data_IF_483536195761
#
_entry.id   IF_483536195761
#
_cell.length_a   1.000
_cell.length_b   1.000
_cell.length_c   1.000
_cell.angle_alpha   90.00
_cell.angle_beta   90.00
_cell.angle_gamma   90.00
#
_symmetry.space_group_name_H-M   'P 1'
#
loop_
_entity.id
_entity.type
_entity.pdbx_description
1 polymer ?
#
# COMPACT_ATOMS: atom_id res chain seq x y z
N UNK A 1 13.04 -2.46 -2.75
CA UNK A 1 12.13 -2.43 -1.46
C UNK A 1 11.34 -1.09 -1.51
N UNK A 2 9.83 -0.68 -1.22
CA UNK A 2 8.65 0.52 -1.14
C UNK A 2 8.30 0.73 0.07
N UNK A 3 9.11 1.82 0.51
CA UNK A 3 8.39 2.90 1.61
C UNK A 3 7.02 3.30 0.93
N UNK A 4 5.89 3.62 1.46
CA UNK A 4 5.02 4.34 1.17
C UNK A 4 4.52 5.27 2.57
N UNK A 5 3.72 6.48 1.99
CA UNK A 5 2.43 7.30 3.11
C UNK A 5 4.15 8.26 3.57
N UNK A 6 4.58 8.73 2.94
CA UNK A 6 5.72 9.67 4.05
C UNK A 6 5.31 11.24 3.55
N UNK A 7 5.16 12.02 4.53
CA UNK A 7 4.50 13.47 4.67
C UNK A 7 6.24 14.63 4.97
N UNK A 8 6.72 14.77 3.66
CA UNK A 8 8.42 15.34 3.51
C UNK A 8 7.98 16.91 3.55
N UNK A 9 6.85 17.30 2.89
CA UNK A 9 6.70 18.42 2.49
C UNK A 9 7.97 18.96 1.47
N UNK A 10 7.84 18.29 0.12
CA UNK A 10 9.33 18.08 -0.41
C UNK A 10 9.45 19.71 -1.49
N UNK A 11 8.43 20.17 -2.16
CA UNK A 11 8.93 21.19 -2.44
C UNK A 11 8.82 22.36 -1.88
N UNK A 12 8.33 22.43 -1.20
CA UNK A 12 8.27 23.59 0.14
C UNK A 12 9.60 23.60 0.52
N UNK A 13 10.14 22.37 1.13
CA UNK A 13 11.96 22.66 1.44
C UNK A 13 12.81 22.53 0.07
N UNK A 14 12.78 21.77 -0.66
CA UNK A 14 13.44 22.38 -1.78
C UNK A 14 13.54 23.64 -1.98
N UNK A 15 12.36 24.75 -2.28
CA UNK A 15 12.49 25.98 -2.29
C UNK A 15 12.87 26.75 -1.37
N UNK A 16 12.58 26.11 0.16
CA UNK A 16 13.50 26.82 1.09
C UNK A 16 14.90 26.88 1.53
N UNK A 17 15.17 25.70 0.66
CA UNK A 17 17.03 25.29 0.83
C UNK A 17 17.44 26.45 -0.73
N UNK A 18 16.84 27.09 -1.60
CA UNK A 18 17.23 27.64 -2.64
C UNK A 18 17.09 26.88 -4.12
N UNK A 19 17.10 25.89 -3.82
CA UNK A 19 16.73 25.01 -5.67
C UNK A 19 16.41 23.62 -5.62
N UNK A 20 15.38 23.32 -6.21
CA UNK A 20 15.03 21.83 -6.65
C UNK A 20 16.20 20.85 -6.36
N UNK A 21 17.17 21.12 -6.99
CA UNK A 21 18.41 19.79 -7.06
C UNK A 21 19.00 19.78 -5.82
N UNK A 22 18.80 20.47 -4.68
CA UNK A 22 19.28 20.58 -3.48
C UNK A 22 18.96 19.17 -2.88
N UNK A 23 19.59 18.18 -2.20
CA UNK A 23 19.30 16.97 -1.68
C UNK A 23 18.51 17.36 -0.35
N UNK A 24 17.49 16.70 -0.05
CA UNK A 24 16.19 16.67 1.58
C UNK A 24 17.00 15.26 2.28
N UNK A 25 17.29 15.46 3.00
CA UNK A 25 17.69 14.97 4.51
C UNK A 25 16.97 12.98 4.36
N UNK A 26 15.80 13.53 4.32
CA UNK A 26 14.98 11.89 4.25
C UNK A 26 15.14 11.66 2.83
N UNK A 27 15.04 11.82 1.60
CA UNK A 27 15.90 11.30 0.56
C UNK A 27 17.27 10.20 0.74
N UNK A 28 18.00 10.69 1.37
CA UNK A 28 18.83 10.24 1.69
C UNK A 28 18.77 9.23 3.30
N UNK A 29 18.30 9.61 4.15
CA UNK A 29 17.74 8.63 5.11
C UNK A 29 17.33 7.54 4.39
N UNK A 30 16.21 7.46 3.84
CA UNK A 30 15.18 6.51 2.89
C UNK A 30 16.60 5.62 2.22
N UNK A 31 16.97 6.26 1.42
CA UNK A 31 18.15 5.33 0.80
C UNK A 31 19.35 4.76 1.72
N UNK A 32 19.34 5.01 3.02
CA UNK A 32 20.50 4.82 4.02
C UNK A 32 19.69 3.49 4.17
N UNK A 33 18.49 3.54 4.68
CA UNK A 33 17.96 2.20 4.96
C UNK A 33 17.26 0.97 4.50
N UNK A 34 17.68 1.39 3.24
CA UNK A 34 17.61 0.40 1.71
C UNK A 34 16.09 0.40 0.81
N UNK A 35 15.29 1.47 1.23
CA UNK A 35 14.45 2.07 0.19
C UNK A 35 15.10 2.45 -0.90
N UNK A 36 14.25 1.75 -1.82
CA UNK A 36 14.56 2.41 -3.40
C UNK A 36 13.56 2.56 -4.10
N UNK A 37 12.69 2.56 -3.44
CA UNK A 37 11.47 3.65 -3.78
C UNK A 37 10.47 4.31 -2.50
N UNK A 38 10.77 5.66 -3.14
CA UNK A 38 10.17 6.48 -2.01
C UNK A 38 8.64 7.30 -2.24
N UNK A 39 7.67 6.57 -1.60
CA UNK A 39 6.27 7.26 -1.94
C UNK A 39 5.56 8.50 -0.94
N UNK A 40 6.31 9.42 -1.44
CA UNK A 40 5.68 10.61 -0.83
C UNK A 40 4.20 10.63 -0.79
N UNK A 41 3.65 11.73 -0.27
CA UNK A 41 1.80 11.59 0.02
C UNK A 41 1.73 13.48 -0.30
N UNK A 42 2.33 14.22 -0.09
CA UNK A 42 2.91 15.53 -0.46
C UNK A 42 1.53 16.08 -1.25
N UNK A 43 1.56 15.78 -2.51
CA UNK A 43 0.78 15.76 -3.47
C UNK A 43 1.09 17.84 -3.95
N UNK A 44 0.64 18.03 -4.91
CA UNK A 44 0.64 19.31 -5.65
C UNK A 44 -0.45 20.07 -4.69
N UNK A 45 0.37 21.58 -4.50
CA UNK A 45 -0.60 22.67 -3.85
C UNK A 45 -0.41 23.92 -4.72
N UNK A 46 -2.33 24.93 -4.95
CA UNK A 46 -2.03 25.67 -5.28
C UNK A 46 -3.67 25.90 -4.92
N UNK A 47 -4.26 27.44 -5.04
CA UNK A 47 -5.33 28.00 -4.79
C UNK A 47 -6.30 28.13 -5.61
N UNK A 48 -5.70 28.35 -6.68
CA UNK A 48 -6.84 28.05 -8.12
C UNK A 48 -6.07 27.04 -8.85
N UNK A 49 -7.29 26.92 -9.78
CA UNK A 49 -7.22 25.58 -10.71
C UNK A 49 -5.83 25.32 -11.03
N UNK A 50 -5.42 27.32 -11.93
CA UNK A 50 -3.61 26.85 -12.53
C UNK A 50 -2.60 27.04 -11.69
N UNK A 51 -3.15 27.57 -10.14
CA UNK A 51 -2.11 27.41 -9.44
C UNK A 51 -1.87 25.68 -8.69
N UNK A 52 -3.10 25.21 -8.49
CA UNK A 52 -3.10 23.59 -8.38
C UNK A 52 -2.25 22.67 -9.56
N UNK A 53 -2.59 23.31 -10.94
CA UNK A 53 -1.81 22.43 -12.20
C UNK A 53 -0.26 22.90 -11.89
N UNK A 54 0.12 24.03 -11.87
CA UNK A 54 1.56 24.27 -11.94
C UNK A 54 1.96 23.45 -10.54
N UNK A 55 1.35 23.83 -9.70
CA UNK A 55 1.81 22.54 -7.93
C UNK A 55 2.02 21.55 -8.33
N UNK A 56 1.05 21.09 -9.27
CA UNK A 56 1.95 19.42 -9.65
C UNK A 56 2.58 19.22 -10.27
N UNK A 57 2.89 20.05 -11.34
CA UNK A 57 3.49 20.24 -12.53
C UNK A 57 5.31 20.09 -11.66
N UNK A 58 5.41 21.23 -10.31
CA UNK A 58 6.64 21.23 -10.00
C UNK A 58 6.70 20.13 -8.75
N UNK A 59 5.90 19.75 -8.48
CA UNK A 59 6.11 18.21 -7.67
C UNK A 59 6.42 17.46 -8.27
N UNK A 60 6.13 17.07 -9.77
CA UNK A 60 6.32 15.90 -10.41
C UNK A 60 8.09 16.31 -10.86
N UNK A 61 8.40 17.80 -11.37
CA UNK A 61 9.62 18.02 -11.33
C UNK A 61 10.57 17.91 -10.34
N UNK A 62 10.26 18.17 -8.85
CA UNK A 62 11.32 17.89 -7.95
C UNK A 62 11.66 16.08 -7.83
N UNK A 63 10.53 15.19 -8.15
CA UNK A 63 10.88 13.74 -7.99
C UNK A 63 11.20 13.80 -8.53
N UNK A 64 11.39 14.22 -9.89
CA UNK A 64 12.25 13.72 -11.37
C UNK A 64 13.92 14.33 -10.62
N UNK A 65 14.02 15.22 -10.12
CA UNK A 65 15.16 15.59 -8.93
C UNK A 65 15.49 14.83 -8.46
N UNK A 66 15.36 14.60 -7.46
CA UNK A 66 15.32 13.84 -6.17
C UNK A 66 15.44 12.48 -6.75
N UNK A 67 15.23 11.63 -7.48
CA UNK A 67 15.44 10.51 -8.52
C UNK A 67 16.81 10.30 -8.95
N UNK A 68 17.17 9.03 -9.40
CA UNK A 68 18.25 8.59 -10.16
C UNK A 68 17.71 6.91 -10.58
N UNK A 69 18.69 6.63 -11.45
CA UNK A 69 18.81 5.37 -11.74
C UNK A 69 18.47 4.37 -10.13
N UNK A 70 18.50 4.01 -9.57
CA UNK A 70 18.71 3.32 -8.38
C UNK A 70 17.74 3.84 -7.03
N UNK A 71 17.47 4.99 -7.18
CA UNK A 71 16.39 5.14 -6.47
C UNK A 71 15.19 6.30 -7.12
N UNK A 72 14.36 5.79 -6.63
CA UNK A 72 12.92 6.73 -7.34
C UNK A 72 11.89 7.51 -6.03
N UNK A 73 11.93 8.47 -5.82
CA UNK A 73 10.43 9.60 -5.55
C UNK A 73 9.39 9.24 -5.88
N UNK A 74 8.88 8.82 -5.83
CA UNK A 74 6.98 8.08 -5.98
C UNK A 74 6.06 9.24 -5.96
N UNK A 75 5.87 10.37 -6.82
CA UNK A 75 4.93 11.72 -6.20
C UNK A 75 3.59 11.23 -5.90
N UNK A 76 3.30 10.56 -4.83
CA UNK A 76 1.73 10.27 -4.86
C UNK A 76 1.32 11.53 -3.65
N UNK A 77 -0.38 11.30 -3.47
CA UNK A 77 -1.20 12.67 -2.67
C UNK A 77 -1.96 11.67 -1.91
N UNK A 78 -1.83 11.89 -0.76
CA UNK A 78 -2.72 11.78 0.31
C UNK A 78 -4.19 13.24 0.37
N UNK A 79 -4.97 12.68 0.09
CA UNK A 79 -6.55 13.72 0.12
C UNK A 79 -6.21 14.31 -1.39
N UNK A 80 -6.82 13.80 -2.21
CA UNK A 80 -6.97 14.19 -3.61
C UNK A 80 -8.39 15.45 -3.96
N UNK A 81 -8.67 15.77 -2.93
CA UNK A 81 -9.72 16.74 -2.64
C UNK A 81 -10.90 16.67 -2.87
N UNK A 82 -11.02 15.02 -3.29
CA UNK A 82 -12.42 14.82 -2.91
C UNK A 82 -12.62 13.81 -1.96
N UNK A 83 -13.75 13.75 -1.24
CA UNK A 83 -14.16 13.43 0.30
C UNK A 83 -14.91 12.20 -0.28
N UNK A 84 -14.02 11.12 -0.08
CA UNK A 84 -14.76 9.42 -0.38
C UNK A 84 -14.56 8.46 0.79
N UNK A 85 -14.28 8.74 2.24
CA UNK A 85 -14.41 8.47 3.64
C UNK A 85 -13.31 8.39 4.16
N UNK A 86 -12.92 8.92 4.65
CA UNK A 86 -11.36 9.53 5.38
C UNK A 86 -10.66 9.76 4.77
N UNK A 87 -9.12 9.24 5.24
CA UNK A 87 -8.01 9.61 4.62
C UNK A 87 -7.98 8.70 3.54
N UNK A 88 -7.73 9.23 2.10
CA UNK A 88 -6.91 8.18 0.73
C UNK A 88 -5.84 8.70 0.31
N UNK A 89 -4.81 7.34 0.21
CA UNK A 89 -3.47 7.93 -1.39
C UNK A 89 -3.74 7.63 -2.62
N UNK A 90 -3.87 8.73 -3.15
CA UNK A 90 -3.87 8.12 -5.11
C UNK A 90 -2.44 7.96 -5.23
N UNK A 91 -2.18 6.67 -5.52
CA UNK A 91 -0.76 6.57 -6.05
C UNK A 91 -1.12 6.32 -8.22
N UNK A 92 0.34 7.50 -8.53
CA UNK A 92 0.01 7.32 -9.62
C UNK A 92 0.79 6.24 -10.48
N UNK A 93 0.64 6.35 -11.81
CA UNK A 93 1.25 5.30 -12.65
C UNK A 93 1.92 6.39 -13.71
N UNK A 94 1.76 7.68 -13.68
CA UNK A 94 2.33 8.81 -14.24
C UNK A 94 2.19 9.93 -13.59
N UNK A 95 3.10 11.23 -14.29
CA UNK A 95 1.86 12.55 -14.25
C UNK A 95 0.91 12.47 -14.39
N UNK A 96 -0.13 12.79 -13.76
CA UNK A 96 -1.64 13.18 -14.02
C UNK A 96 -2.15 14.38 -13.08
N UNK A 97 -2.86 15.12 -14.24
CA UNK A 97 -3.31 16.81 -13.68
C UNK A 97 -4.71 16.25 -13.17
N UNK A 98 -4.79 17.18 -12.39
CA UNK A 98 -6.57 17.65 -12.53
C UNK A 98 -6.50 18.95 -11.69
N UNK A 99 -8.23 19.21 -11.49
CA UNK A 99 -8.64 20.56 -10.81
C UNK A 99 -9.50 20.18 -10.15
N UNK A 100 -9.87 20.67 -8.49
CA UNK A 100 -11.24 20.40 -8.11
C UNK A 100 -12.28 21.18 -8.43
N UNK A 101 -13.25 20.95 -8.43
CA UNK A 101 -14.41 21.39 -8.49
C UNK A 101 -14.64 21.16 -10.40
N UNK A 102 -16.09 20.82 -10.90
CA UNK A 102 -16.28 20.78 -11.85
C UNK A 102 -17.67 21.34 -12.22
N UNK A 103 -17.82 22.45 -13.23
CA UNK A 103 -18.81 23.20 -13.26
C UNK A 103 -19.83 22.40 -13.84
N UNK A 104 -21.18 22.39 -13.99
CA UNK A 104 -21.90 22.32 -14.71
C UNK A 104 -22.11 22.07 -16.46
N UNK A 105 -22.35 21.47 -16.81
CA UNK A 105 -21.79 21.22 -18.36
C UNK A 105 -20.55 20.71 -18.95
N UNK A 106 -19.34 20.97 -17.70
CA UNK A 106 -17.79 21.05 -18.21
C UNK A 106 -17.71 19.47 -18.25
N UNK A 107 -17.17 19.55 -19.63
CA UNK A 107 -16.29 18.03 -19.62
C UNK A 107 -15.65 17.33 -18.37
N UNK A 108 -15.45 15.95 -18.09
CA UNK A 108 -14.32 15.48 -16.88
C UNK A 108 -13.65 15.32 -17.65
N UNK A 109 -12.63 15.83 -18.47
CA UNK A 109 -11.36 15.95 -19.41
C UNK A 109 -11.40 16.85 -20.70
N UNK A 110 -10.47 17.53 -20.24
CA UNK A 110 -10.20 18.81 -21.33
C UNK A 110 -8.53 18.43 -21.94
N UNK A 111 -8.61 18.86 -23.26
CA UNK A 111 -7.09 19.49 -23.04
C UNK A 111 -6.52 20.54 -22.59
N UNK A 112 -5.57 20.65 -22.12
CA UNK A 112 -4.93 21.88 -22.04
C UNK A 112 -3.36 22.00 -22.42
N UNK A 113 -3.00 23.42 -23.05
CA UNK A 113 -1.99 23.45 -23.60
C UNK A 113 -0.68 23.26 -23.22
N UNK A 114 -0.62 23.55 -21.90
CA UNK A 114 0.53 23.03 -21.05
C UNK A 114 0.78 21.66 -20.60
N UNK A 115 -0.21 21.67 -19.95
CA UNK A 115 -0.41 19.55 -19.22
C UNK A 115 -0.86 18.97 -19.41
N UNK A 116 -1.12 19.16 -21.28
CA UNK A 116 -2.19 17.64 -22.15
C UNK A 116 -3.25 17.36 -21.42
N UNK A 117 -3.38 16.33 -20.73
CA UNK A 117 -4.59 15.85 -20.69
C UNK A 117 -4.95 16.45 -19.20
N UNK A 118 -6.17 17.18 -18.62
CA UNK A 118 -6.82 17.59 -16.98
C UNK A 118 -7.76 17.22 -17.08
N UNK A 119 -8.30 16.41 -15.88
CA UNK A 119 -9.54 16.03 -15.11
C UNK A 119 -10.09 17.51 -14.38
N UNK A 120 -11.08 17.60 -14.50
CA UNK A 120 -11.98 17.98 -13.45
C UNK A 120 -12.77 17.24 -12.51
N UNK A 121 -12.36 17.29 -11.37
CA UNK A 121 -13.10 16.37 -10.25
C UNK A 121 -14.15 17.02 -9.47
N UNK A 122 -15.47 16.59 -9.31
CA UNK A 122 -15.96 17.45 -8.91
C UNK A 122 -17.02 16.23 -7.78
N UNK A 123 -16.84 15.30 -8.55
CA UNK A 123 -17.38 14.26 -7.18
C UNK A 123 -16.66 12.62 -7.01
N UNK A 124 -17.00 12.33 -6.32
CA UNK A 124 -16.31 10.74 -6.24
C UNK A 124 -16.60 9.90 -7.46
N UNK A 125 -17.45 10.33 -7.80
CA UNK A 125 -17.54 9.63 -9.41
C UNK A 125 -16.21 9.95 -10.67
N UNK A 126 -15.79 11.03 -10.16
CA UNK A 126 -15.17 11.27 -11.50
C UNK A 126 -14.10 10.92 -10.77
N UNK A 127 -13.50 11.05 -9.55
CA UNK A 127 -12.28 10.71 -9.33
C UNK A 127 -11.97 9.30 -9.20
N UNK A 128 -13.05 8.34 -9.72
CA UNK A 128 -12.85 6.75 -10.04
C UNK A 128 -12.56 6.37 -10.85
N UNK A 129 -13.09 7.46 -12.18
CA UNK A 129 -12.91 7.18 -13.19
C UNK A 129 -11.93 8.14 -13.88
N UNK A 130 -11.36 8.98 -13.38
CA UNK A 130 -10.10 9.48 -13.21
C UNK A 130 -9.04 8.36 -13.14
N UNK A 131 -9.31 7.77 -12.13
CA UNK A 131 -8.31 6.33 -11.61
C UNK A 131 -8.47 5.08 -12.35
N UNK A 132 -9.44 4.79 -12.96
CA UNK A 132 -9.64 3.91 -14.28
C UNK A 132 -8.84 4.06 -15.31
N UNK A 133 -9.31 5.60 -15.76
CA UNK A 133 -8.65 5.62 -17.27
C UNK A 133 -6.99 6.31 -17.03
N UNK A 134 -6.48 6.71 -16.30
CA UNK A 134 -5.52 6.55 -16.20
C UNK A 134 -4.39 5.52 -15.72
N UNK A 135 -5.01 4.40 -15.20
CA UNK A 135 -4.32 3.21 -14.05
C UNK A 135 -3.96 3.61 -13.08
N UNK A 136 -4.26 4.19 -11.89
CA UNK A 136 -3.74 4.63 -10.67
C UNK A 136 -5.08 3.85 -10.04
N UNK A 137 -4.19 3.65 -8.59
CA UNK A 137 -4.88 3.17 -7.22
C UNK A 137 -5.14 4.17 -6.29
N UNK A 138 -6.33 3.80 -5.59
CA UNK A 138 -6.47 4.72 -4.18
C UNK A 138 -6.06 3.76 -3.02
N UNK A 139 -5.20 3.78 -2.36
CA UNK A 139 -5.24 3.21 -0.82
C UNK A 139 -5.72 4.04 0.44
N UNK A 140 -6.56 3.41 1.90
CA UNK A 140 -6.22 3.95 2.75
C UNK A 140 -5.52 3.57 4.32
N UNK A 141 -4.82 4.76 3.61
CA UNK A 141 -3.74 4.50 4.70
C UNK A 141 -3.28 4.49 6.07
N UNK A 142 -4.34 4.90 6.79
CA UNK A 142 -4.95 4.20 8.29
C UNK A 142 -6.21 4.31 8.51
N UNK A 143 -6.62 3.14 8.25
CA UNK A 143 -7.84 2.67 8.59
C UNK A 143 -8.18 2.78 10.08
N UNK A 144 -9.70 3.48 10.45
CA UNK A 144 -10.18 3.13 11.57
C UNK A 144 -9.41 3.86 12.76
N UNK A 145 -8.60 4.97 12.09
CA UNK A 145 -7.94 6.14 12.82
C UNK A 145 -8.13 7.08 12.29
N UNK A 146 -7.43 8.25 13.15
CA UNK A 146 -7.17 9.78 12.56
C UNK A 146 -8.22 10.09 11.52
N UNK A 147 -8.21 11.02 10.58
CA UNK A 147 -9.30 11.31 9.70
C UNK A 147 -10.35 9.83 8.84
N UNK A 148 -9.96 8.89 9.46
CA UNK A 148 -9.93 7.76 8.62
C UNK A 148 -11.43 7.09 9.87
N UNK A 149 -11.37 7.40 11.15
CA UNK A 149 -12.34 6.89 11.65
C UNK A 149 -13.73 6.64 11.65
N UNK A 150 -13.93 4.71 11.62
CA UNK A 150 -15.09 4.69 10.92
C UNK A 150 -15.03 4.23 9.92
N UNK A 151 -14.46 4.07 8.92
CA UNK A 151 -13.82 4.15 7.96
C UNK A 151 -13.01 2.53 7.75
N UNK A 152 -12.52 1.88 6.66
CA UNK A 152 -13.59 1.89 5.47
C UNK A 152 -14.80 1.49 5.75
N UNK A 153 -15.50 0.91 6.73
CA UNK A 153 -16.99 0.52 7.18
C UNK A 153 -17.85 1.55 6.57
N UNK A 154 -17.63 2.85 6.81
CA UNK A 154 -18.87 3.24 6.35
C UNK A 154 -18.86 3.59 5.00
N UNK A 155 -18.04 3.15 3.87
CA UNK A 155 -18.30 3.34 2.92
C UNK A 155 -17.67 2.08 1.75
N UNK A 156 -17.92 0.85 2.90
CA UNK A 156 -17.50 -0.22 2.28
C UNK A 156 -18.29 -0.99 1.20
N UNK A 157 -19.66 -0.34 1.06
CA UNK A 157 -20.50 -0.53 0.14
C UNK A 157 -20.14 0.28 -0.94
N UNK A 158 -19.52 1.43 -0.87
CA UNK A 158 -20.02 2.53 -1.71
C UNK A 158 -18.42 2.42 -2.79
N UNK A 159 -17.10 3.41 -2.14
CA UNK A 159 -16.47 4.04 -2.07
C UNK A 159 -15.25 3.20 -2.38
N UNK A 160 -15.26 2.12 -1.30
CA UNK A 160 -14.21 0.98 -0.98
C UNK A 160 -14.14 -0.21 -1.75
N UNK A 161 -15.42 -0.08 -2.16
CA UNK A 161 -16.43 -1.21 -3.48
C UNK A 161 -15.62 -1.00 -4.53
N UNK A 162 -15.00 0.02 -4.78
CA UNK A 162 -14.69 0.17 -6.02
C UNK A 162 -13.28 -0.30 -6.46
N UNK A 163 -13.00 -1.13 -7.37
CA UNK A 163 -12.29 -2.38 -7.83
C UNK A 163 -10.58 -0.86 -8.08
N UNK A 164 -10.63 -0.14 -8.69
CA UNK A 164 -9.37 0.90 -8.24
C UNK A 164 -9.57 1.08 -6.82
N UNK A 165 -9.77 1.15 -5.93
CA UNK A 165 -9.88 1.38 -4.13
C UNK A 165 -9.18 -0.22 -4.01
N UNK A 166 -7.57 -0.28 -3.59
CA UNK A 166 -6.63 -1.36 -3.78
C UNK A 166 -7.06 -2.10 -2.09
N UNK A 167 -7.24 -1.24 -1.03
CA UNK A 167 -7.68 -1.76 0.14
C UNK A 167 -7.06 -0.92 0.94
N UNK A 168 -5.98 -1.27 2.32
CA UNK A 168 -6.22 -0.24 3.31
C UNK A 168 -4.29 -0.56 3.64
N UNK A 169 -4.10 0.30 4.58
CA UNK A 169 -2.51 0.52 5.30
C UNK A 169 -2.14 -0.47 6.36
N UNK A 170 -0.77 -0.52 6.92
CA UNK A 170 -0.38 -1.43 7.70
C UNK A 170 1.10 -0.95 8.34
N UNK A 171 0.40 -0.52 9.56
CA UNK A 171 1.48 0.24 10.06
C UNK A 171 1.66 -0.29 11.70
N UNK A 172 2.42 -0.68 12.39
CA UNK A 172 2.53 -0.80 13.60
C UNK A 172 1.85 0.17 14.67
N UNK A 173 2.64 1.68 14.27
CA UNK A 173 2.00 2.99 15.18
C UNK A 173 0.77 3.19 15.10
N UNK A 174 -0.07 2.16 14.35
CA UNK A 174 -1.61 1.87 14.12
C UNK A 174 -1.98 1.01 15.53
N UNK A 175 -0.99 0.27 16.35
CA UNK A 175 -1.47 -0.50 17.46
C UNK A 175 -0.30 -1.36 17.63
N UNK A 176 0.12 -1.29 18.64
CA UNK A 176 1.36 -2.05 19.34
C UNK A 176 1.10 -2.30 20.98
N UNK A 177 0.60 -3.74 20.97
CA UNK A 177 0.13 -4.27 22.42
C UNK A 177 0.95 -5.18 22.66
N UNK A 178 2.17 -5.16 23.66
CA UNK A 178 2.91 -6.50 24.46
C UNK A 178 2.02 -7.46 24.34
N UNK A 179 0.80 -7.73 24.62
CA UNK A 179 0.09 -8.86 24.75
C UNK A 179 -0.65 -9.58 23.46
N UNK A 180 -0.37 -8.94 22.45
CA UNK A 180 -0.56 -9.30 21.02
C UNK A 180 0.51 -10.49 20.54
N UNK A 181 0.40 -11.53 19.89
CA UNK A 181 1.45 -12.40 19.31
C UNK A 181 1.89 -11.83 17.76
N UNK A 182 1.33 -10.71 17.12
CA UNK A 182 1.78 -9.91 15.99
C UNK A 182 1.37 -9.17 15.93
N UNK A 183 2.15 -8.15 15.22
CA UNK A 183 2.51 -6.83 15.26
C UNK A 183 1.21 -6.08 14.56
N UNK A 184 0.44 -5.46 15.20
CA UNK A 184 -0.57 -4.66 14.56
C UNK A 184 -1.89 -5.64 14.59
N UNK A 185 -1.71 -7.04 15.51
CA UNK A 185 -3.23 -7.62 15.46
C UNK A 185 -4.13 -7.26 15.38
N UNK A 186 -4.99 -6.79 16.58
CA UNK A 186 -6.20 -6.13 16.68
C UNK A 186 -6.80 -4.61 15.68
N UNK A 187 -6.12 -4.04 15.46
CA UNK A 187 -5.75 -2.75 14.70
C UNK A 187 -5.83 -3.00 13.17
N UNK A 188 -4.99 -3.53 12.76
CA UNK A 188 -4.67 -4.01 10.94
C UNK A 188 -5.30 -5.09 10.81
N UNK A 189 -5.08 -6.34 10.96
CA UNK A 189 -5.00 -7.73 10.48
C UNK A 189 -6.14 -8.26 10.76
N UNK A 190 -7.21 -7.96 11.62
CA UNK A 190 -8.20 -8.17 11.86
C UNK A 190 -9.30 -7.34 11.18
N UNK A 191 -9.28 -6.48 10.76
CA UNK A 191 -9.86 -5.84 9.52
C UNK A 191 -9.16 -6.29 7.88
N UNK A 192 -7.46 -6.75 7.97
CA UNK A 192 -7.48 -7.33 6.50
C UNK A 192 -8.50 -8.29 6.04
N UNK A 193 -8.58 -9.40 7.38
CA UNK A 193 -9.32 -10.64 7.12
C UNK A 193 -10.78 -10.40 7.16
N UNK A 194 -11.32 -9.40 7.70
CA UNK A 194 -12.89 -8.61 7.76
C UNK A 194 -12.78 -7.97 5.98
N UNK A 195 -12.14 -7.57 5.53
CA UNK A 195 -12.09 -6.65 3.93
C UNK A 195 -11.75 -8.03 3.33
N UNK A 196 -11.29 -8.79 2.95
CA UNK A 196 -11.56 -10.04 2.24
C UNK A 196 -12.46 -10.62 2.29
N UNK A 197 -13.28 -10.89 3.55
CA UNK A 197 -14.47 -11.39 3.40
C UNK A 197 -15.80 -10.92 2.99
N UNK A 198 -16.12 -9.58 2.56
CA UNK A 198 -16.51 -8.54 2.31
C UNK A 198 -16.77 -8.62 1.08
N UNK A 199 -15.46 -9.03 0.24
CA UNK A 199 -15.19 -8.63 -1.05
C UNK A 199 -15.09 -10.09 -2.01
N UNK A 200 -15.08 -11.35 -1.06
CA UNK A 200 -14.56 -12.57 -2.17
C UNK A 200 -15.60 -13.14 -2.69
N UNK A 201 -16.90 -12.49 -2.70
CA UNK A 201 -17.96 -13.64 -3.32
C UNK A 201 -18.59 -12.14 -4.41
N UNK A 202 -17.87 -10.73 -4.65
CA UNK A 202 -17.85 -9.72 -5.66
C UNK A 202 -17.12 -10.04 -7.18
N UNK A 203 -17.35 -9.44 -7.87
CA UNK A 203 -17.19 -9.89 -9.17
C UNK A 203 -15.34 -8.72 -9.20
N UNK A 204 -14.85 -8.18 -8.34
CA UNK A 204 -14.16 -7.40 -8.36
C UNK A 204 -12.22 -8.29 -7.53
N UNK A 205 -11.34 -7.87 -7.88
CA UNK A 205 -9.90 -7.97 -7.03
C UNK A 205 -10.17 -8.37 -5.49
N UNK A 206 -9.41 -9.20 -4.81
CA UNK A 206 -9.03 -8.96 -3.34
C UNK A 206 -8.57 -7.44 -3.02
N UNK A 207 -8.80 -7.28 -1.90
CA UNK A 207 -8.21 -5.93 -1.22
C UNK A 207 -7.27 -6.34 -0.86
N UNK A 208 -6.49 -5.49 -0.91
CA UNK A 208 -4.81 -5.90 -0.17
C UNK A 208 -4.62 -4.93 0.95
N UNK A 209 -3.22 -5.48 2.04
CA UNK A 209 -2.87 -4.44 3.17
C UNK A 209 -1.14 -3.53 2.42
N UNK A 210 -1.44 -2.41 2.30
CA UNK A 210 0.08 -2.02 2.04
C UNK A 210 0.55 -1.36 2.67
N UNK A 211 1.71 -1.54 3.88
CA UNK A 211 2.70 -0.57 4.46
C UNK A 211 2.79 0.42 3.85
N UNK A 212 2.37 1.38 5.00
CA UNK A 212 2.56 2.81 4.63
C UNK A 212 3.45 3.05 6.12
N UNK A 213 4.23 4.20 6.20
CA UNK A 213 4.66 5.37 7.35
C UNK A 213 3.56 6.26 7.96
N UNK A 214 4.01 7.39 8.55
CA UNK A 214 3.28 8.34 9.00
C UNK A 214 4.65 9.59 9.35
N UNK A 215 5.78 8.94 8.76
CA UNK A 215 7.18 9.56 8.73
C UNK A 215 7.17 11.43 8.77
N UNK A 216 6.67 12.65 9.49
CA UNK A 216 6.78 13.25 9.07
C UNK A 216 8.40 14.22 9.12
N UNK A 217 8.81 15.32 8.36
CA UNK A 217 9.73 16.27 8.25
C UNK A 217 9.59 17.35 7.61
N UNK A 218 8.74 17.70 8.73
CA UNK A 218 8.41 19.30 7.74
C UNK A 218 9.09 20.59 8.88
N UNK A 219 10.39 21.01 8.32
CA UNK A 219 10.87 21.94 8.59
C UNK A 219 9.91 22.90 8.96
N UNK A 220 8.84 23.12 10.42
CA UNK A 220 8.09 24.00 10.65
C UNK A 220 7.35 23.98 12.15
N UNK A 221 6.79 25.14 12.65
CA UNK A 221 6.46 25.44 14.00
C UNK A 221 5.23 24.14 14.68
N UNK A 222 5.16 23.17 13.97
CA UNK A 222 4.13 22.54 14.59
C UNK A 222 4.58 21.17 15.79
N UNK A 223 6.03 21.93 15.99
CA UNK A 223 7.06 20.92 17.19
C UNK A 223 7.14 19.90 16.34
N UNK A 224 7.52 19.43 14.98
CA UNK A 224 7.97 18.17 14.74
C UNK A 224 9.61 18.27 14.58
N UNK A 225 10.15 17.15 15.09
CA UNK A 225 11.74 17.28 14.91
C UNK A 225 12.09 17.31 13.65
N UNK A 226 13.57 18.38 13.95
CA UNK A 226 14.38 18.29 12.07
C UNK A 226 15.40 17.11 11.93
N UNK A 227 14.81 16.10 12.35
CA UNK A 227 15.40 14.81 12.32
C UNK A 227 14.56 14.25 11.67
N UNK A 228 14.88 12.91 10.70
CA UNK A 228 14.12 11.92 10.35
C UNK A 228 13.42 10.84 11.10
N UNK A 229 12.25 10.42 11.02
CA UNK A 229 12.05 9.12 11.49
C UNK A 229 11.63 8.07 10.85
N UNK A 230 12.37 7.78 9.83
CA UNK A 230 12.29 6.57 9.08
C UNK A 230 12.04 5.20 9.61
N UNK A 231 13.53 5.27 10.24
CA UNK A 231 13.42 3.79 10.89
C UNK A 231 12.23 3.16 11.73
N UNK A 232 12.17 3.88 12.67
CA UNK A 232 10.88 3.63 13.50
C UNK A 232 9.67 3.47 13.52
N UNK A 233 9.79 4.12 12.08
CA UNK A 233 7.83 4.34 11.41
C UNK A 233 7.70 3.78 10.49
N UNK A 234 7.80 2.60 9.74
CA UNK A 234 7.78 2.20 8.32
C UNK A 234 8.16 0.42 8.42
N UNK A 235 7.20 -0.22 8.02
CA UNK A 235 6.77 -1.82 7.46
C UNK A 235 7.36 -1.07 6.09
N UNK A 236 7.69 -1.75 4.87
CA UNK A 236 8.02 -1.44 4.16
C UNK A 236 6.99 -2.86 2.80
N UNK A 237 7.07 -2.11 1.90
CA UNK A 237 6.51 -3.63 0.64
C UNK A 237 7.35 -3.83 0.18
N UNK A 238 7.82 -5.08 -0.13
CA UNK A 238 8.61 -5.73 -1.19
C UNK A 238 7.96 -6.51 -2.20
N UNK A 239 7.82 -4.66 -3.65
CA UNK A 239 7.04 -5.22 -4.73
C UNK A 239 8.26 -5.71 -5.67
N UNK A 240 7.49 -6.62 -6.27
CA UNK A 240 8.04 -7.63 -7.32
C UNK A 240 7.81 -7.13 -8.27
N UNK A 241 9.68 -6.49 -8.78
CA UNK A 241 9.82 -5.37 -10.20
C UNK A 241 11.09 -6.00 -11.15
N UNK A 242 10.83 -6.19 -12.16
CA UNK A 242 11.93 -6.20 -13.53
C UNK A 242 12.84 -5.45 -12.82
N UNK A 243 12.66 -4.46 -13.04
CA UNK A 243 13.68 -3.14 -13.07
C UNK A 243 13.31 -2.11 -11.84
N UNK A 244 13.85 -0.80 -11.76
CA UNK A 244 13.20 0.06 -10.65
C UNK A 244 12.10 1.27 -12.00
N UNK A 245 11.21 1.62 -11.80
CA UNK A 245 10.65 2.46 -12.83
C UNK A 245 11.19 3.64 -12.65
N UNK A 246 10.81 4.99 -13.64
CA UNK A 246 11.11 6.35 -13.31
C UNK A 246 9.72 6.98 -13.10
N UNK A 247 9.65 8.12 -12.34
CA UNK A 247 8.84 9.27 -11.81
C UNK A 247 7.31 9.48 -13.34
N UNK A 248 8.02 9.14 -14.55
CA UNK A 248 6.99 9.56 -15.88
C UNK A 248 6.89 8.16 -16.03
N UNK A 249 6.80 6.53 -15.81
CA UNK A 249 6.02 5.58 -15.72
C UNK A 249 6.12 4.78 -14.81
N UNK A 250 5.77 4.90 -13.79
CA UNK A 250 5.57 4.15 -12.29
C UNK A 250 3.92 3.12 -12.83
N UNK A 251 3.94 2.55 -13.96
CA UNK A 251 2.61 1.71 -13.76
C UNK A 251 3.27 0.10 -13.60
N UNK A 252 4.35 0.03 -13.54
CA UNK A 252 5.09 -1.88 -13.17
C UNK A 252 4.29 -1.72 -11.67
N UNK A 253 4.71 -0.78 -11.13
CA UNK A 253 4.17 -0.66 -9.81
C UNK A 253 2.94 -1.37 -9.27
N UNK A 254 2.25 0.21 -10.06
CA UNK A 254 0.63 0.19 -9.95
C UNK A 254 0.07 -0.75 -10.01
N UNK A 255 0.24 -1.98 -11.18
CA UNK A 255 0.56 -3.19 -11.99
C UNK A 255 1.13 -4.26 -10.95
N UNK A 256 1.88 -4.19 -10.43
CA UNK A 256 2.12 -5.42 -9.54
C UNK A 256 1.68 -5.37 -7.82
N UNK A 257 1.00 -3.83 -7.69
CA UNK A 257 0.15 -3.96 -6.55
C UNK A 257 -1.37 -4.32 -6.53
N UNK A 258 -1.75 -4.04 -7.66
CA UNK A 258 -2.97 -4.28 -8.26
C UNK A 258 -3.23 -6.31 -8.45
N UNK A 259 -2.03 -7.27 -8.49
CA UNK A 259 -1.96 -8.45 -8.91
C UNK A 259 -1.97 -8.45 -7.20
N UNK A 260 -1.49 -7.95 -6.05
CA UNK A 260 -0.81 -8.32 -5.05
C UNK A 260 0.65 -9.22 -4.97
N UNK A 261 1.37 -8.68 -5.96
CA UNK A 261 2.60 -8.93 -6.32
C UNK A 261 3.45 -8.15 -5.47
N UNK A 262 3.19 -8.57 -4.40
CA UNK A 262 4.00 -7.48 -3.20
C UNK A 262 3.97 -8.68 -1.75
N UNK A 263 4.77 -8.47 -0.52
CA UNK A 263 4.71 -8.83 0.56
C UNK A 263 4.95 -7.72 1.49
N UNK A 264 3.81 -7.47 3.26
CA UNK A 264 4.69 -6.24 4.17
C UNK A 264 4.81 -7.17 4.99
N UNK A 265 6.56 -6.39 5.24
CA UNK A 265 7.64 -6.64 6.43
C UNK A 265 7.76 -5.79 7.44
N UNK A 266 8.19 -5.57 8.40
CA UNK A 266 9.29 -4.88 9.36
C UNK A 266 10.51 -5.04 9.03
N UNK A 267 10.86 -5.49 8.53
CA UNK A 267 12.05 -6.18 7.53
C UNK A 267 13.61 -7.13 8.41
N UNK A 268 12.80 -7.89 9.31
CA UNK A 268 13.56 -8.87 9.91
C UNK A 268 13.14 -10.30 9.47
N UNK A 269 12.21 -10.35 8.78
CA UNK A 269 11.30 -11.50 8.41
C UNK A 269 10.88 -10.96 6.83
N UNK A 270 11.54 -12.20 5.87
CA UNK A 270 11.27 -11.77 4.90
C UNK A 270 11.12 -13.09 3.65
N UNK A 271 9.69 -12.89 2.81
CA UNK A 271 8.81 -13.62 2.34
C UNK A 271 9.43 -13.72 1.00
N UNK A 272 10.30 -14.44 0.33
CA UNK A 272 11.09 -14.34 -1.16
C UNK A 272 10.40 -14.80 -2.16
N UNK A 273 9.61 -15.66 -1.66
CA UNK A 273 8.35 -16.54 -2.93
C UNK A 273 7.54 -17.12 -2.01
N UNK A 274 6.39 -16.73 -2.38
CA UNK A 274 5.21 -17.93 -2.12
C UNK A 274 4.07 -18.00 -3.53
N UNK A 275 3.30 -19.27 -2.86
CA UNK A 275 2.37 -20.21 -4.00
C UNK A 275 1.20 -21.20 -3.34
N UNK A 276 0.46 -21.05 -3.89
CA UNK A 276 -0.26 -22.37 -4.02
C UNK A 276 -0.45 -22.77 -4.94
N UNK A 277 0.14 -24.28 -4.51
CA UNK A 277 0.10 -25.11 -5.15
C UNK A 277 -0.53 -26.40 -5.79
N UNK A 278 -1.21 -26.90 -6.52
CA UNK A 278 -2.32 -27.93 -6.43
C UNK A 278 -3.51 -27.90 -6.75
N UNK A 279 -4.64 -28.45 -6.83
CA UNK A 279 -5.71 -28.11 -7.38
C UNK A 279 -7.20 -29.07 -6.83
N UNK A 280 -8.07 -28.20 -6.54
CA UNK A 280 -9.03 -28.63 -6.08
C UNK A 280 -9.00 -28.72 -4.11
N UNK A 281 -9.39 -29.84 -3.29
CA UNK A 281 -9.54 -29.15 -1.95
C UNK A 281 -8.12 -29.34 -1.34
N UNK A 282 -6.97 -31.06 -1.97
CA UNK A 282 -6.02 -30.54 -0.98
C UNK A 282 -4.95 -29.88 -2.06
N UNK A 283 -4.03 -28.91 -1.59
CA UNK A 283 -3.32 -27.96 -2.04
C UNK A 283 -2.04 -27.74 -0.65
N UNK A 284 -0.90 -26.83 -1.20
CA UNK A 284 -0.24 -27.04 -0.58
C UNK A 284 0.62 -25.30 -1.04
N UNK A 285 0.58 -24.91 0.40
CA UNK A 285 1.10 -23.58 0.11
C UNK A 285 2.49 -23.40 0.26
N UNK A 286 3.83 -23.14 -0.77
CA UNK A 286 5.07 -22.96 -0.79
C UNK A 286 5.73 -21.78 -0.25
N UNK A 287 6.71 -21.57 0.47
CA UNK A 287 7.16 -20.24 0.45
C UNK A 287 8.58 -20.07 1.16
N UNK A 288 9.60 -19.27 0.55
CA UNK A 288 10.90 -19.17 1.08
C UNK A 288 10.98 -18.11 2.10
N UNK A 289 11.11 -18.57 3.20
CA UNK A 289 11.32 -17.45 4.52
C UNK A 289 12.51 -17.48 5.17
N UNK A 290 12.72 -16.43 5.54
CA UNK A 290 14.28 -15.70 6.19
C UNK A 290 13.92 -14.99 7.45
N UNK A 291 14.74 -15.05 8.20
CA UNK A 291 14.73 -14.21 9.42
C UNK A 291 16.00 -14.17 10.04
N UNK A 292 16.02 -12.83 10.62
CA UNK A 292 17.19 -12.39 11.80
C UNK A 292 17.02 -13.57 13.31
N UNK A 293 15.73 -13.01 14.13
CA UNK A 293 15.52 -13.07 15.31
C UNK A 293 14.80 -14.55 15.41
N UNK A 294 14.84 -15.13 16.31
CA UNK A 294 14.39 -16.86 16.44
C UNK A 294 12.71 -16.65 16.00
N UNK A 295 12.47 -17.29 14.57
CA UNK A 295 11.25 -17.61 14.41
C UNK A 295 10.34 -18.04 15.61
N UNK A 296 9.11 -17.27 16.02
CA UNK A 296 8.03 -17.86 16.28
C UNK A 296 7.53 -19.23 16.03
N UNK A 297 6.48 -18.21 15.42
CA UNK A 297 5.79 -19.49 14.07
C UNK A 297 5.67 -18.53 13.17
N UNK A 298 4.71 -19.59 11.94
CA UNK A 298 4.24 -19.39 10.49
C UNK A 298 2.83 -19.79 10.55
N UNK A 299 2.25 -19.25 10.04
CA UNK A 299 0.52 -19.35 9.76
C UNK A 299 0.06 -19.33 8.72
N UNK A 300 -0.82 -20.31 8.23
CA UNK A 300 -1.78 -20.10 7.24
C UNK A 300 -3.13 -19.37 7.43
N UNK A 301 -3.46 -18.37 6.78
CA UNK A 301 -4.70 -17.65 7.29
C UNK A 301 -6.11 -18.08 6.23
N UNK A 302 -7.22 -18.26 6.47
CA UNK A 302 -8.01 -18.23 5.19
C UNK A 302 -9.22 -17.91 5.84
N UNK A 303 -10.33 -17.76 5.07
CA UNK A 303 -11.90 -17.19 5.09
C UNK A 303 -12.48 -17.37 4.13
N UNK A 304 -14.10 -17.84 4.20
CA UNK A 304 -15.02 -18.34 3.94
C UNK A 304 -16.03 -17.62 3.24
N UNK A 305 -15.43 -16.42 3.32
CA UNK A 305 -16.64 -14.68 3.00
C UNK A 305 -17.45 -14.56 4.33
N UNK A 306 -17.09 -15.31 5.26
CA UNK A 306 -17.86 -15.31 6.50
C UNK A 306 -16.93 -14.92 7.77
N UNK A 307 -16.01 -15.82 7.40
CA UNK A 307 -15.24 -16.19 8.97
C UNK A 307 -14.08 -16.65 8.53
N UNK A 308 -13.26 -16.11 9.46
CA UNK A 308 -11.42 -16.66 9.05
C UNK A 308 -11.10 -17.36 10.36
N UNK A 309 -10.07 -18.10 9.82
CA UNK A 309 -9.94 -19.36 10.95
C UNK A 309 -7.96 -19.60 10.03
N UNK A 310 -7.03 -19.91 11.00
CA UNK A 310 -5.78 -20.24 11.24
C UNK A 310 -5.27 -21.59 10.91
N UNK A 311 -4.07 -22.09 10.88
CA UNK A 311 -3.14 -22.99 11.00
C UNK A 311 -1.79 -22.11 11.60
N UNK A 312 -1.37 -22.45 13.08
CA UNK A 312 -0.43 -21.74 13.02
C UNK A 312 0.46 -23.34 13.12
N UNK A 313 1.87 -22.79 13.02
CA UNK A 313 3.24 -23.65 12.99
C UNK A 313 4.30 -23.31 13.72
N UNK A 314 3.98 -24.15 14.79
CA UNK A 314 5.49 -23.47 15.73
C UNK A 314 6.99 -23.65 14.62
N UNK A 315 7.48 -22.95 15.08
CA UNK A 315 9.06 -22.41 14.64
C UNK A 315 9.82 -22.42 15.66
N UNK A 316 9.51 -22.73 17.00
CA UNK A 316 10.81 -22.28 18.06
C UNK A 316 11.78 -23.50 18.00
N UNK A 317 11.75 -24.58 17.45
CA UNK A 317 12.75 -25.51 17.02
C UNK A 317 14.04 -25.03 15.66
N UNK A 318 13.36 -24.12 15.33
CA UNK A 318 14.67 -22.92 14.04
C UNK A 318 15.63 -22.07 14.79
N UNK A 319 16.88 -22.07 14.27
CA UNK A 319 17.79 -21.26 14.86
C UNK A 319 17.47 -19.59 14.23
N UNK A 320 17.99 -18.90 14.98
CA UNK A 320 17.99 -17.00 14.51
C UNK A 320 18.89 -17.27 13.26
N UNK A 321 18.67 -15.96 12.67
CA UNK A 321 19.66 -16.13 11.30
C UNK A 321 19.36 -17.20 9.89
N UNK A 322 17.92 -17.49 10.22
CA UNK A 322 17.47 -18.46 9.34
C UNK A 322 17.05 -18.13 8.30
N UNK A 323 17.03 -19.42 7.21
CA UNK A 323 16.02 -19.71 6.24
C UNK A 323 15.37 -21.00 6.24
N UNK A 324 14.03 -20.68 5.08
CA UNK A 324 13.68 -22.51 4.97
C UNK A 324 12.62 -22.27 4.28
N UNK A 325 12.41 -22.67 3.41
CA UNK A 325 11.39 -23.26 2.31
C UNK A 325 10.52 -24.51 3.26
N UNK A 326 9.02 -23.70 3.30
CA UNK A 326 8.07 -24.33 3.92
C UNK A 326 7.08 -25.22 3.07
N UNK A 327 6.56 -25.99 3.27
CA UNK A 327 5.44 -26.96 2.48
C UNK A 327 4.24 -27.41 3.56
N UNK A 328 3.34 -26.36 3.11
CA UNK A 328 2.11 -26.55 3.97
C UNK A 328 0.91 -27.21 3.39
N UNK A 329 0.45 -28.35 3.55
CA UNK A 329 -0.70 -28.89 2.74
C UNK A 329 -1.77 -28.48 4.13
N UNK A 330 -2.63 -27.99 3.46
CA UNK A 330 -3.88 -27.45 3.63
C UNK A 330 -5.33 -28.23 2.97
N UNK A 331 -6.22 -28.29 3.52
CA UNK A 331 -7.66 -28.18 2.70
C UNK A 331 -8.68 -27.29 2.60
N UNK A 332 -8.32 -26.74 1.29
CA UNK A 332 -8.77 -25.86 0.75
C UNK A 332 -10.50 -25.87 0.61
N UNK A 333 -11.33 -26.87 1.39
CA UNK A 333 -12.46 -27.19 1.09
C UNK A 333 -13.19 -25.93 2.36
N UNK A 334 -14.60 -25.53 1.10
CA UNK A 334 -15.43 -24.62 2.18
C UNK A 334 -14.27 -22.87 2.11
N UNK A 335 -13.26 -23.01 1.41
CA UNK A 335 -12.25 -21.77 1.85
C UNK A 335 -12.22 -21.02 0.54
N UNK A 336 -12.25 -20.03 0.51
CA UNK A 336 -12.42 -18.78 -0.59
C UNK A 336 -11.00 -17.80 -1.03
N UNK A 337 -10.70 -17.54 0.01
CA UNK A 337 -9.03 -16.83 -0.15
C UNK A 337 -8.19 -17.36 1.20
N UNK A 338 -7.08 -17.18 0.91
CA UNK A 338 -5.67 -17.96 1.57
C UNK A 338 -4.64 -16.88 1.70
N UNK A 339 -3.98 -16.60 2.95
CA UNK A 339 -2.63 -15.74 2.83
C UNK A 339 -1.96 -16.98 3.69
N UNK A 340 -0.68 -16.37 3.86
CA UNK A 340 0.73 -16.88 4.60
C UNK A 340 1.21 -15.36 5.60
N UNK A 341 1.50 -15.80 7.01
CA UNK A 341 2.33 -14.82 7.38
C UNK A 341 2.95 -15.40 8.24
N UNK A 342 4.53 -14.99 8.69
CA UNK A 342 5.48 -15.01 9.42
C UNK A 342 6.12 -14.11 10.66
N UNK A 343 6.15 -15.01 11.95
CA UNK A 343 6.61 -14.14 12.88
C UNK A 343 7.43 -14.40 13.87
N UNK A 344 8.47 -13.45 14.45
CA UNK A 344 9.76 -13.76 15.00
C UNK A 344 9.31 -13.69 16.67
N UNK A 345 9.98 -13.47 17.78
CA UNK A 345 9.89 -13.95 18.84
C UNK A 345 9.64 -12.09 19.44
N UNK A 346 10.50 -11.18 18.36
CA UNK A 346 9.68 -9.74 19.22
C UNK A 346 8.82 -9.57 18.32
N UNK A 347 7.67 -10.35 17.69
CA UNK A 347 6.46 -9.66 17.37
C UNK A 347 6.70 -8.99 15.97
N UNK A 348 8.03 -8.95 14.96
CA UNK A 348 7.85 -8.83 13.96
C UNK A 348 7.77 -9.75 12.81
N UNK A 349 7.52 -9.27 11.20
CA UNK A 349 7.02 -10.37 10.50
C UNK A 349 6.76 -9.82 9.14
N UNK A 350 6.21 -11.06 8.83
CA UNK A 350 5.72 -10.92 7.01
C UNK A 350 4.51 -11.06 6.91
N UNK A 351 3.79 -10.88 5.72
CA UNK A 351 3.06 -11.06 5.18
C UNK A 351 2.54 -11.28 3.95
N UNK A 352 2.19 -11.83 2.90
CA UNK A 352 1.67 -12.37 1.71
C UNK A 352 0.52 -11.20 1.43
N UNK A 353 -0.08 -10.82 -0.17
CA UNK A 353 -1.37 -10.67 -0.26
C UNK A 353 -1.61 -12.18 -0.65
N UNK A 354 -3.31 -12.22 0.04
CA UNK A 354 -4.44 -13.02 -0.52
C UNK A 354 -4.35 -13.40 -1.78
N UNK A 355 -4.50 -14.92 -1.81
CA UNK A 355 -4.77 -15.66 -3.04
C UNK A 355 -6.23 -16.13 -3.45
N UNK A 356 -7.21 -15.52 -4.35
CA UNK A 356 -8.27 -15.98 -4.21
C UNK A 356 -8.55 -17.46 -4.80
N UNK A 357 -9.29 -18.05 -3.78
CA UNK A 357 -9.36 -19.83 -3.94
C UNK A 357 -10.42 -19.92 -5.54
N UNK A 358 -10.01 -20.29 -6.27
CA UNK A 358 -11.12 -20.92 -7.21
C UNK A 358 -12.25 -21.73 -6.30
N UNK A 359 -13.30 -21.98 -6.58
CA UNK A 359 -14.19 -23.15 -5.75
C UNK A 359 -14.06 -24.38 -7.28
N UNK A 360 -13.57 -25.54 -6.47
CA UNK A 360 -13.72 -26.63 -6.95
C UNK A 360 -15.46 -26.82 -7.59
N UNK A 361 -15.63 -27.58 -9.18
CA UNK A 361 -16.63 -27.68 -9.93
C UNK A 361 -17.27 -28.54 -9.03
N UNK A 362 -18.50 -28.29 -8.86
CA UNK A 362 -19.38 -29.01 -7.90
C UNK A 362 -19.79 -29.57 -8.51
N UNK A 363 -19.37 -31.17 -8.54
CA UNK A 363 -19.72 -32.22 -9.21
C UNK A 363 -21.14 -32.35 -9.01
N UNK A 364 -22.71 -32.11 -9.11
CA UNK A 364 -23.69 -32.58 -9.00
C UNK A 364 -24.12 -33.51 -9.40
N UNK A 365 -23.70 -35.30 -8.65
CA UNK A 365 -23.99 -36.42 -8.67
C UNK A 365 -25.23 -35.76 -8.43
N UNK A 366 -25.73 -36.78 -10.23
CA UNK A 366 -27.70 -36.97 -10.68
C UNK A 366 -27.92 -38.37 -9.99
#
# INVERSE_FOLDING_TARGET
MMGSHYHVGMVKRLKESGSLDNRLNDVESAKAIGINIFGVIDGGRGRSAEAFLAGQAEYYDAARRQSDRTFLVMPNMENTGIEIGGHHDLMLSKPTFWTIGRADGQPLVEPHPKYGKVYHLGSPADLFEMTRRENLIINMPHPRSKGSTGFPDGVKETHFAQDTYEGAGFRWGMGIDGSERRLCEYRCLGLFDEMLNWYVDRPMPLKHMQAISEARSDIGERGRPPYDALYANGPVNYVKLDRLPTVDDTSPIINAMKRGDYFVTSGEVLISSYAVEGSGARRTITADVEWTFPLDFVEVVWGDGRTTDRQIISTTDLPPFGKKRFQIPFDATGKKWVRLAAWDVATNGAFVQPIKLQAAPTTASR
#
